data_IF_339639541387
#
_entry.id   IF_339639541387
#
_cell.length_a   1.000
_cell.length_b   1.000
_cell.length_c   1.000
_cell.angle_alpha   90.00
_cell.angle_beta   90.00
_cell.angle_gamma   90.00
#
_symmetry.space_group_name_H-M   'P 1'
#
loop_
_entity.id
_entity.type
_entity.pdbx_description
1 polymer ?
#
# COMPACT_ATOMS: atom_id res chain seq x y z
N UNK A 1 -17.58 0.08 -6.16
CA UNK A 1 -18.73 -0.23 -5.01
C UNK A 1 -17.44 -0.91 -3.86
N UNK A 2 -17.52 -0.15 -2.88
CA UNK A 2 -16.42 -0.71 -1.86
C UNK A 2 -17.24 -2.18 -1.18
N UNK A 3 -16.18 -3.44 -1.15
CA UNK A 3 -16.62 -4.78 -0.74
C UNK A 3 -16.50 -4.76 0.50
N UNK A 4 -18.43 -4.53 1.26
CA UNK A 4 -18.26 -4.56 2.42
C UNK A 4 -18.32 -6.19 3.39
N UNK A 5 -17.15 -6.57 2.23
CA UNK A 5 -16.72 -8.48 3.15
C UNK A 5 -15.08 -8.15 3.26
N UNK A 6 -14.87 -7.02 3.00
CA UNK A 6 -13.19 -6.46 3.53
C UNK A 6 -13.46 -5.31 4.21
N UNK A 7 -12.88 -5.83 5.68
CA UNK A 7 -12.42 -4.79 6.56
C UNK A 7 -11.55 -3.23 6.39
N UNK A 8 -12.34 -2.66 6.72
CA UNK A 8 -11.79 -1.02 6.89
C UNK A 8 -10.59 -1.00 7.49
N UNK A 9 -9.20 -0.87 7.09
CA UNK A 9 -8.47 -0.14 7.54
C UNK A 9 -8.20 0.92 8.35
N UNK A 10 -8.68 1.24 9.46
CA UNK A 10 -8.98 2.08 10.69
C UNK A 10 -7.96 2.53 11.37
N UNK A 11 -7.00 3.20 10.94
CA UNK A 11 -6.40 3.92 11.87
C UNK A 11 -5.97 4.78 12.49
N UNK A 12 -7.32 5.12 13.30
CA UNK A 12 -7.84 5.97 13.90
C UNK A 12 -6.86 7.06 14.93
N UNK A 13 -5.84 6.29 15.41
CA UNK A 13 -4.69 6.92 16.32
C UNK A 13 -4.14 8.04 15.16
N UNK A 14 -3.79 7.70 13.79
CA UNK A 14 -3.10 8.41 13.27
C UNK A 14 -4.08 9.20 11.71
N UNK A 15 -5.17 9.00 12.28
CA UNK A 15 -5.85 9.47 11.15
C UNK A 15 -6.19 9.13 9.58
N UNK A 16 -5.95 7.92 9.54
CA UNK A 16 -5.64 7.14 8.07
C UNK A 16 -6.96 6.09 8.31
N UNK A 17 -7.97 6.11 7.38
CA UNK A 17 -8.50 5.19 6.88
C UNK A 17 -8.35 4.57 5.10
N UNK A 18 -8.22 3.13 4.87
CA UNK A 18 -8.50 2.70 3.73
C UNK A 18 -9.25 2.03 3.44
N UNK A 19 -9.81 1.60 2.23
CA UNK A 19 -11.25 0.89 2.23
C UNK A 19 -10.97 0.18 0.56
N UNK A 20 -10.78 -0.72 0.53
CA UNK A 20 -10.99 -1.35 -0.80
C UNK A 20 -12.58 -1.87 -1.22
N UNK A 21 -12.52 -2.16 -2.72
CA UNK A 21 -13.46 -2.15 -3.71
C UNK A 21 -13.42 -3.74 -3.59
N UNK A 22 -14.09 -4.06 -4.35
CA UNK A 22 -14.49 -5.80 -5.12
C UNK A 22 -13.75 -6.27 -6.68
N UNK A 23 -12.69 -4.93 -6.71
CA UNK A 23 -11.88 -4.36 -8.27
C UNK A 23 -11.32 -5.67 -8.65
N UNK A 24 -10.56 -6.23 -7.22
CA UNK A 24 -9.61 -6.97 -7.80
C UNK A 24 -10.02 -8.51 -8.35
N UNK A 25 -11.39 -8.61 -7.67
CA UNK A 25 -12.05 -9.98 -7.49
C UNK A 25 -12.84 -10.00 -8.90
N UNK A 26 -13.90 -8.68 -9.03
CA UNK A 26 -14.72 -8.57 -10.42
C UNK A 26 -13.65 -8.60 -11.53
N UNK A 27 -12.33 -7.81 -11.34
CA UNK A 27 -11.52 -8.02 -13.00
C UNK A 27 -10.37 -8.84 -12.70
N UNK A 28 -10.78 -9.63 -11.60
CA UNK A 28 -9.44 -11.08 -11.80
C UNK A 28 -8.10 -10.67 -11.49
N UNK A 29 -8.08 -9.67 -10.95
CA UNK A 29 -6.34 -9.40 -10.62
C UNK A 29 -5.53 -8.53 -11.43
N UNK A 30 -6.30 -7.64 -12.57
CA UNK A 30 -6.16 -6.75 -13.29
C UNK A 30 -6.02 -5.23 -13.03
N UNK A 31 -7.12 -5.15 -11.63
CA UNK A 31 -6.72 -3.72 -11.09
C UNK A 31 -7.44 -4.06 -9.74
N UNK A 32 -6.95 -3.11 -8.70
CA UNK A 32 -7.32 -3.46 -7.25
C UNK A 32 -7.13 -1.99 -6.76
N UNK A 33 -8.37 -1.72 -6.23
CA UNK A 33 -8.96 -0.26 -5.98
C UNK A 33 -9.92 0.21 -4.66
N UNK A 34 -9.48 1.14 -4.47
CA UNK A 34 -10.53 1.83 -2.74
C UNK A 34 -10.27 2.94 -2.30
N UNK A 35 -10.81 3.49 -1.55
CA UNK A 35 -11.13 5.21 -1.17
C UNK A 35 -9.73 4.93 0.18
N UNK A 36 -8.91 6.46 0.08
CA UNK A 36 -8.05 6.56 1.44
C UNK A 36 -8.55 7.72 1.21
N UNK A 37 -8.38 7.71 3.33
CA UNK A 37 -8.92 9.38 3.89
C UNK A 37 -7.94 9.46 4.57
N UNK A 38 -7.01 10.96 4.51
CA UNK A 38 -6.10 11.44 5.12
C UNK A 38 -6.55 12.42 6.14
N UNK A 39 -6.28 12.18 7.74
CA UNK A 39 -6.88 13.57 8.22
C UNK A 39 -5.59 14.51 8.10
N UNK A 40 -6.13 16.10 8.50
CA UNK A 40 -5.39 17.05 8.37
C UNK A 40 -4.02 17.47 8.94
N UNK A 41 -3.07 17.64 7.93
CA UNK A 41 -1.78 17.62 7.73
C UNK A 41 -0.95 16.12 7.97
N UNK A 42 -1.99 15.13 7.18
CA UNK A 42 -1.67 13.76 8.00
C UNK A 42 -0.59 13.27 6.46
N UNK A 43 0.88 12.55 6.78
CA UNK A 43 1.80 12.40 5.62
C UNK A 43 0.69 10.68 5.57
N UNK A 44 1.00 10.38 4.06
CA UNK A 44 0.73 8.99 3.68
C UNK A 44 1.65 8.30 3.89
N UNK A 45 2.15 7.15 3.01
CA UNK A 45 3.51 5.69 3.24
C UNK A 45 4.39 6.52 3.15
N UNK A 46 5.47 6.14 3.69
CA UNK A 46 7.01 6.63 3.47
C UNK A 46 7.29 6.31 1.97
N UNK A 47 8.40 7.18 1.30
CA UNK A 47 8.08 7.02 -0.05
C UNK A 47 8.77 5.75 -0.36
N UNK A 48 8.41 4.85 -1.50
CA UNK A 48 8.50 3.30 -1.47
C UNK A 48 8.01 3.78 -3.31
N UNK A 49 8.86 2.59 -3.87
CA UNK A 49 8.37 2.38 -5.77
C UNK A 49 7.24 0.81 -5.61
N UNK A 50 6.78 1.08 -6.71
CA UNK A 50 5.84 -0.36 -7.49
C UNK A 50 6.69 -0.58 -9.11
N UNK A 51 7.50 -1.87 -8.76
CA UNK A 51 8.22 -2.06 -9.55
C UNK A 51 7.58 -2.72 -10.57
N UNK A 52 6.33 -2.94 -10.71
CA UNK A 52 5.54 -3.83 -11.36
C UNK A 52 4.15 -3.05 -11.94
N UNK A 53 3.83 -2.22 -10.85
CA UNK A 53 2.24 -1.40 -10.95
C UNK A 53 2.50 0.07 -10.80
N UNK A 54 1.66 0.23 -11.89
CA UNK A 54 1.36 2.24 -12.00
C UNK A 54 0.54 1.73 -10.94
N UNK A 55 0.40 2.89 -9.97
CA UNK A 55 -0.68 3.79 -8.95
C UNK A 55 -1.36 4.87 -9.19
N UNK A 56 -1.92 5.03 -9.42
CA UNK A 56 -3.29 6.10 -9.65
C UNK A 56 -4.06 7.02 -8.44
N UNK A 57 -4.29 8.25 -8.51
CA UNK A 57 -5.08 8.47 -7.27
C UNK A 57 -5.83 9.52 -8.39
N UNK A 58 -7.21 9.79 -7.58
CA UNK A 58 -8.00 10.76 -8.24
C UNK A 58 -9.00 11.15 -6.61
N UNK A 59 -8.52 12.64 -6.48
CA UNK A 59 -9.16 13.37 -5.09
C UNK A 59 -10.34 13.70 -5.41
N UNK A 60 -11.30 13.01 -4.21
CA UNK A 60 -12.92 13.00 -4.57
C UNK A 60 -13.19 14.31 -3.46
N UNK A 61 -12.75 15.04 -2.62
CA UNK A 61 -12.52 15.55 -1.50
C UNK A 61 -11.09 16.60 -1.11
N UNK A 62 -11.25 17.42 -0.75
CA UNK A 62 -9.78 17.81 0.19
C UNK A 62 -8.77 18.38 -1.07
N UNK A 63 -6.99 18.26 -0.94
CA UNK A 63 -6.43 18.07 -1.61
C UNK A 63 -5.48 17.23 -0.95
N UNK A 64 -4.80 17.09 -1.85
CA UNK A 64 -3.68 16.23 -1.68
C UNK A 64 -2.18 16.60 -2.58
N UNK A 65 -1.18 16.34 -1.62
CA UNK A 65 -0.11 16.43 -2.45
C UNK A 65 1.32 15.29 -3.06
N UNK A 66 1.22 14.73 -4.15
CA UNK A 66 1.67 13.48 -4.67
C UNK A 66 3.17 14.11 -4.79
N UNK A 67 4.25 13.40 -3.94
CA UNK A 67 5.85 13.34 -4.82
C UNK A 67 5.99 12.29 -5.40
N UNK A 68 6.60 12.39 -6.61
CA UNK A 68 6.91 11.51 -7.66
C UNK A 68 8.04 11.71 -8.57
N UNK A 69 8.91 10.98 -8.47
CA UNK A 69 10.31 11.29 -9.44
C UNK A 69 10.77 12.20 -9.37
N UNK A 70 10.65 12.75 -7.52
CA UNK A 70 11.71 14.41 -7.58
C UNK A 70 10.40 15.46 -7.50
N UNK A 71 9.29 14.89 -8.31
CA UNK A 71 8.71 16.43 -8.35
C UNK A 71 7.08 16.57 -7.58
N UNK A 72 7.09 17.22 -6.93
CA UNK A 72 5.37 17.41 -6.77
C UNK A 72 4.39 17.99 -7.36
N UNK A 73 3.31 17.74 -7.22
CA UNK A 73 2.17 17.73 -7.98
C UNK A 73 1.12 17.88 -6.89
N UNK A 74 0.30 18.85 -6.78
CA UNK A 74 -1.11 19.27 -5.91
C UNK A 74 -1.87 18.87 -6.71
N UNK A 75 -3.21 17.80 -5.95
CA UNK A 75 -4.11 17.73 -6.51
C UNK A 75 -5.80 18.16 -5.98
N UNK A 76 -6.35 18.69 -6.56
CA UNK A 76 -7.60 19.37 -5.80
C UNK A 76 -8.82 18.40 -6.85
N UNK A 77 -9.89 18.62 -5.89
CA UNK A 77 -11.26 18.02 -6.13
C UNK A 77 -11.15 17.40 -7.29
N UNK A 78 -11.71 16.44 -7.84
CA UNK A 78 -11.69 16.13 -9.39
C UNK A 78 -10.04 15.50 -10.53
N UNK A 79 -8.96 16.01 -9.74
CA UNK A 79 -7.87 15.68 -10.08
C UNK A 79 -7.36 14.47 -10.12
N UNK A 80 -6.64 14.00 -10.97
CA UNK A 80 -6.06 12.49 -11.07
C UNK A 80 -4.62 12.80 -11.12
N UNK A 81 -3.53 11.87 -10.68
CA UNK A 81 -2.32 11.56 -11.54
C UNK A 81 -2.07 10.34 -11.33
N UNK A 82 -1.36 9.61 -12.31
CA UNK A 82 -0.35 8.33 -12.40
C UNK A 82 0.50 8.42 -12.13
N UNK A 83 1.17 7.46 -11.21
CA UNK A 83 2.54 7.39 -10.49
C UNK A 83 2.92 6.14 -11.49
N UNK A 84 4.27 6.23 -12.48
CA UNK A 84 4.62 5.16 -13.20
C UNK A 84 5.25 3.90 -12.73
N UNK A 85 5.17 2.66 -13.11
CA UNK A 85 6.13 1.45 -12.81
C UNK A 85 7.99 2.18 -12.18
N UNK A 86 8.07 1.73 -10.88
CA UNK A 86 9.76 2.11 -10.86
C UNK A 86 9.68 2.98 -10.87
N UNK A 87 8.72 4.35 -10.52
CA UNK A 87 9.09 5.64 -10.11
C UNK A 87 9.31 5.62 -8.32
N UNK A 88 9.85 6.40 -7.56
CA UNK A 88 9.73 6.52 -6.54
C UNK A 88 8.57 7.67 -6.05
N UNK A 89 7.73 7.18 -4.97
CA UNK A 89 6.64 8.49 -4.84
C UNK A 89 6.35 8.14 -3.44
N UNK A 90 5.61 9.22 -2.69
CA UNK A 90 4.75 9.29 -1.92
C UNK A 90 3.79 10.32 -1.64
N UNK A 91 2.82 10.64 -1.06
CA UNK A 91 1.58 10.67 -0.86
C UNK A 91 0.78 11.94 0.21
N UNK A 92 0.51 12.99 0.32
CA UNK A 92 -0.04 13.11 1.84
C UNK A 92 -0.79 14.43 1.70
N UNK A 93 -1.93 14.66 2.86
CA UNK A 93 -2.51 15.89 3.02
C UNK A 93 -1.89 17.41 2.55
N UNK A 94 -2.65 17.62 1.61
CA UNK A 94 -2.07 19.12 1.62
C UNK A 94 -2.50 20.45 2.24
N UNK A 95 -3.42 19.71 3.11
CA UNK A 95 -4.16 20.99 4.17
C UNK A 95 -3.43 20.16 5.24
N UNK A 96 -3.67 21.22 6.13
CA UNK A 96 -3.66 21.50 7.90
C UNK A 96 -5.02 21.00 8.86
N UNK A 97 -6.28 21.72 8.05
CA UNK A 97 -7.22 21.56 8.75
C UNK A 97 -8.00 21.00 8.83
N UNK A 98 -8.35 20.33 6.78
CA UNK A 98 -9.08 19.37 6.07
C UNK A 98 -8.38 18.34 5.74
N UNK A 99 -9.54 17.24 6.05
CA UNK A 99 -9.18 15.94 5.25
C UNK A 99 -9.14 16.03 4.19
N UNK A 100 -8.23 14.70 3.49
CA UNK A 100 -8.42 14.64 1.81
C UNK A 100 -9.15 12.78 1.91
N UNK A 101 -9.79 13.25 0.96
CA UNK A 101 -10.69 11.99 0.75
C UNK A 101 -9.81 11.35 -0.88
N UNK A 102 -9.76 10.61 -1.47
CA UNK A 102 -9.12 10.19 -2.39
C UNK A 102 -9.07 9.08 -2.82
N UNK A 103 -10.14 8.45 -4.54
CA UNK A 103 -9.51 7.33 -4.84
C UNK A 103 -8.24 7.09 -5.13
N UNK A 104 -7.82 5.82 -4.81
CA UNK A 104 -6.45 4.98 -5.25
C UNK A 104 -6.85 3.83 -6.11
N UNK A 105 -5.72 3.48 -6.87
CA UNK A 105 -5.72 1.90 -7.86
C UNK A 105 -4.31 1.53 -7.94
N UNK A 106 -3.84 0.51 -8.34
CA UNK A 106 -3.20 -0.43 -8.43
C UNK A 106 -3.49 -1.19 -9.41
N UNK A 107 -2.52 -1.32 -10.66
CA UNK A 107 -2.69 -1.98 -11.95
C UNK A 107 -1.34 -2.50 -12.78
N UNK A 108 -1.15 -3.94 -12.49
CA UNK A 108 -2.06 -5.22 -11.92
C UNK A 108 -2.46 -5.12 -10.65
N UNK A 109 -3.29 -5.78 -9.84
CA UNK A 109 -3.31 -5.65 -8.91
C UNK A 109 -2.75 -6.51 -7.37
N UNK A 110 -1.64 -7.26 -8.15
CA UNK A 110 -0.49 -8.28 -7.62
C UNK A 110 -1.35 -8.42 -6.20
N UNK A 111 0.12 -8.26 -4.78
CA UNK A 111 -0.36 -8.44 -3.56
C UNK A 111 -0.61 -7.04 -2.94
N UNK A 112 -0.82 -6.45 -3.01
CA UNK A 112 -0.16 -4.75 -2.35
C UNK A 112 -1.70 -4.62 -1.44
N UNK A 113 -2.61 -5.21 -2.09
CA UNK A 113 -3.92 -5.02 -0.99
C UNK A 113 -3.77 -5.63 -0.15
N UNK A 114 -3.45 -7.50 -0.07
CA UNK A 114 -3.76 -8.19 0.58
C UNK A 114 -1.83 -7.83 1.83
N UNK A 115 -0.98 -7.12 1.33
CA UNK A 115 -0.22 -6.68 1.92
C UNK A 115 -0.55 -5.92 3.22
N UNK A 116 -1.34 -4.75 2.56
CA UNK A 116 -1.92 -3.49 3.49
C UNK A 116 -3.29 -3.89 4.31
N UNK A 117 -3.92 -4.98 4.50
CA UNK A 117 -4.62 -5.67 5.26
C UNK A 117 -3.99 -6.53 5.88
N UNK A 118 -3.26 -7.22 5.95
CA UNK A 118 -2.37 -8.01 6.55
C UNK A 118 -1.84 -6.63 8.12
N UNK A 119 -1.12 -5.95 6.90
CA UNK A 119 -0.69 -4.89 8.08
C UNK A 119 -1.43 -4.01 8.90
N UNK A 120 -2.42 -3.83 8.18
CA UNK A 120 -3.72 -3.07 8.72
C UNK A 120 -4.46 -3.45 9.86
N UNK A 121 -4.49 -4.78 9.64
CA UNK A 121 -5.01 -5.64 10.91
C UNK A 121 -4.50 -5.98 12.22
N UNK A 122 -3.38 -5.78 12.25
CA UNK A 122 -1.96 -5.70 13.19
C UNK A 122 -2.16 -4.29 13.57
N UNK A 123 -2.13 -3.47 12.48
CA UNK A 123 -2.16 -1.97 13.22
C UNK A 123 -3.37 -1.38 13.99
N UNK A 124 -4.31 -1.97 13.58
CA UNK A 124 -5.78 -1.88 14.25
C UNK A 124 -5.43 -2.47 15.73
N UNK A 125 -5.07 -3.40 15.85
CA UNK A 125 -5.07 -4.39 16.89
C UNK A 125 -4.14 -4.08 18.07
N UNK A 126 -3.25 -3.21 17.67
CA UNK A 126 -2.03 -2.40 18.35
C UNK A 126 -2.40 -1.19 18.37
N UNK A 127 -3.71 -0.34 18.58
CA UNK A 127 -3.70 0.89 18.71
C UNK A 127 -3.95 1.81 17.27
N UNK A 128 -4.24 1.20 16.53
CA UNK A 128 -4.50 2.37 15.31
C UNK A 128 -3.31 2.88 14.83
N UNK A 129 -2.26 2.15 14.58
CA UNK A 129 -0.84 3.08 13.83
C UNK A 129 0.28 1.84 13.51
N UNK A 130 0.74 2.34 12.20
CA UNK A 130 1.52 1.38 11.42
C UNK A 130 2.52 1.68 11.88
N UNK A 131 2.88 2.23 12.72
CA UNK A 131 4.12 1.78 13.73
C UNK A 131 4.24 0.44 14.75
N UNK A 132 2.90 0.34 14.45
CA UNK A 132 2.30 -0.79 15.67
C UNK A 132 3.04 -2.12 15.37
N UNK A 133 3.03 -1.67 13.96
CA UNK A 133 2.97 -3.39 12.82
C UNK A 133 4.19 -4.23 13.45
N UNK A 134 3.88 -5.60 13.41
CA UNK A 134 5.17 -6.81 14.12
C UNK A 134 6.19 -6.43 13.55
N UNK A 135 7.62 -6.22 13.78
CA UNK A 135 8.33 -6.36 12.80
C UNK A 135 9.03 -7.27 11.88
N UNK A 136 9.13 -8.36 12.68
CA UNK A 136 9.05 -9.71 11.42
C UNK A 136 8.19 -10.08 10.81
N UNK A 137 6.95 -10.81 11.28
CA UNK A 137 6.21 -10.28 10.11
C UNK A 137 5.85 -9.57 9.12
N UNK A 138 6.18 -8.25 9.34
CA UNK A 138 6.18 -7.24 8.36
C UNK A 138 7.71 -7.41 7.11
N UNK A 139 8.76 -7.91 8.12
CA UNK A 139 9.56 -7.86 7.01
C UNK A 139 9.91 -9.29 6.31
N UNK A 140 8.88 -10.01 6.49
CA UNK A 140 8.57 -11.37 5.89
C UNK A 140 7.36 -10.88 5.26
N UNK A 141 6.69 -10.30 4.87
CA UNK A 141 5.74 -9.60 3.95
C UNK A 141 6.60 -8.78 2.97
N UNK A 142 7.34 -8.02 3.03
CA UNK A 142 8.54 -7.12 2.67
C UNK A 142 9.35 -8.05 1.55
N UNK A 143 10.08 -8.69 2.02
CA UNK A 143 10.61 -10.09 1.49
C UNK A 143 10.07 -10.86 0.24
N UNK A 144 8.81 -11.31 0.43
CA UNK A 144 8.09 -11.79 -0.27
C UNK A 144 7.18 -10.89 -1.33
N UNK A 145 7.20 -9.89 -1.50
CA UNK A 145 6.79 -8.81 -2.38
C UNK A 145 7.76 -8.20 -2.77
N UNK A 146 9.36 -8.22 -2.27
CA UNK A 146 10.18 -7.88 -2.95
C UNK A 146 10.15 -8.24 -4.72
N UNK A 147 9.79 -8.51 -5.25
CA UNK A 147 9.20 -8.25 -6.54
C UNK A 147 8.50 -6.81 -6.89
N UNK A 148 7.50 -6.36 -6.14
CA UNK A 148 6.75 -5.74 -6.27
C UNK A 148 6.38 -4.14 -5.22
N UNK A 149 7.18 -4.19 -4.31
CA UNK A 149 7.32 -3.21 -3.29
C UNK A 149 8.70 -3.23 -3.03
N UNK A 150 8.84 -1.66 -2.93
CA UNK A 150 10.79 -1.35 -2.43
C UNK A 150 10.19 -0.41 -1.51
N UNK A 151 11.20 -0.08 -0.55
CA UNK A 151 11.51 1.35 0.06
C UNK A 151 12.42 2.31 -0.56
N UNK A 152 11.70 3.19 -1.09
CA UNK A 152 12.35 4.47 -1.76
C UNK A 152 13.69 4.87 -0.90
N UNK A 153 15.20 5.19 -1.81
CA UNK A 153 16.04 5.70 -1.23
C UNK A 153 17.47 4.51 -0.29
N UNK A 154 16.50 3.28 -0.49
CA UNK A 154 17.32 1.93 -0.04
C UNK A 154 18.26 1.07 -0.78
N UNK A 155 18.89 0.93 -1.47
CA UNK A 155 19.45 -0.32 -2.87
C UNK A 155 18.79 -1.06 -2.43
N UNK A 156 18.23 -2.33 -3.86
CA UNK A 156 17.44 -3.30 -3.53
C UNK A 156 17.67 -4.31 -2.88
N UNK A 157 19.04 -4.47 -3.16
CA UNK A 157 20.34 -5.95 -3.07
C UNK A 157 19.93 -5.58 -1.34
N UNK A 158 20.72 -4.40 -0.54
CA UNK A 158 20.44 -3.95 0.93
C UNK A 158 19.19 -4.82 1.89
N UNK A 159 17.66 -4.26 0.95
CA UNK A 159 16.43 -4.74 1.32
C UNK A 159 16.32 -5.79 1.32
N UNK A 160 16.78 -6.79 -0.04
CA UNK A 160 16.76 -8.39 -0.21
C UNK A 160 18.11 -8.80 0.88
N UNK A 161 18.81 -8.21 1.10
CA UNK A 161 19.65 -9.15 2.37
C UNK A 161 18.47 -8.81 3.66
N UNK A 162 18.47 -7.32 4.22
CA UNK A 162 17.44 -7.14 4.92
C UNK A 162 16.39 -8.07 5.39
N UNK A 163 15.61 -7.67 4.77
CA UNK A 163 14.38 -8.32 4.99
C UNK A 163 14.49 -9.60 4.82
N UNK A 164 15.74 -10.22 3.64
CA UNK A 164 15.27 -12.19 3.62
C UNK A 164 16.44 -12.41 5.10
N UNK A 165 17.16 -11.85 5.92
CA UNK A 165 17.61 -12.63 7.09
C UNK A 165 16.57 -12.37 7.77
N UNK A 166 16.00 -10.87 8.13
CA UNK A 166 14.51 -11.19 9.14
C UNK A 166 13.44 -11.75 8.90
N UNK A 167 13.32 -12.24 7.63
CA UNK A 167 12.32 -13.02 7.01
C UNK A 167 13.03 -14.41 7.89
N UNK A 168 14.20 -14.88 7.48
CA UNK A 168 14.45 -16.46 8.26
C UNK A 168 14.51 -15.95 9.70
N UNK A 169 14.34 -15.05 10.31
CA UNK A 169 14.13 -15.10 12.13
C UNK A 169 12.87 -15.30 12.37
N UNK A 170 12.32 -14.68 11.19
CA UNK A 170 10.47 -15.05 11.93
C UNK A 170 9.92 -16.40 11.04
N UNK A 171 11.03 -17.07 10.67
CA UNK A 171 10.42 -18.47 10.31
C UNK A 171 10.57 -19.08 11.51
N UNK A 172 12.15 -19.19 11.96
CA UNK A 172 12.84 -19.87 13.16
C UNK A 172 11.95 -19.51 14.55
N UNK A 173 11.04 -18.28 14.77
CA UNK A 173 10.79 -17.56 15.67
C UNK A 173 9.09 -18.30 15.65
N UNK A 174 8.49 -18.70 14.30
CA UNK A 174 7.03 -18.96 14.19
C UNK A 174 6.39 -17.61 13.90
N UNK A 175 6.53 -16.74 13.91
CA UNK A 175 6.36 -15.22 13.56
C UNK A 175 5.81 -15.60 12.07
N UNK A 176 6.26 -16.15 11.33
CA UNK A 176 5.89 -16.23 10.15
C UNK A 176 4.66 -16.90 9.83
N UNK A 177 4.49 -17.74 10.85
CA UNK A 177 3.10 -18.19 10.33
C UNK A 177 1.84 -17.29 11.07
N UNK A 178 2.14 -16.27 11.27
CA UNK A 178 1.43 -15.21 11.63
C UNK A 178 0.84 -14.45 9.93
N UNK A 179 1.32 -15.16 9.28
CA UNK A 179 1.35 -14.07 7.54
C UNK A 179 0.48 -15.56 6.81
N UNK A 180 -0.89 -14.77 6.77
CA UNK A 180 -1.91 -16.10 6.05
C UNK A 180 -0.90 -15.07 4.64
N UNK A 181 -0.66 -16.16 3.78
CA UNK A 181 -0.56 -15.86 2.42
C UNK A 181 -1.72 -15.90 1.38
N UNK A 182 -1.94 -14.99 0.35
CA UNK A 182 -3.28 -14.83 -0.48
C UNK A 182 -3.09 -16.11 -1.40
N UNK A 183 -4.24 -16.92 -1.26
CA UNK A 183 -4.22 -18.33 -2.55
C UNK A 183 -4.11 -17.49 -3.55
N UNK A 184 -3.46 -18.22 -3.97
CA UNK A 184 -2.76 -18.15 -5.47
C UNK A 184 -3.29 -17.81 -6.35
N UNK A 185 -3.58 -17.41 -6.98
CA UNK A 185 -4.40 -16.56 -8.53
C UNK A 185 -3.32 -16.18 -8.82
N UNK A 186 -2.39 -15.69 -8.90
CA UNK A 186 -1.87 -14.39 -9.79
C UNK A 186 -0.13 -14.99 -10.31
N UNK A 187 -0.52 -16.11 -10.44
CA UNK A 187 1.26 -16.77 -11.26
C UNK A 187 0.74 -16.61 -13.07
N UNK A 188 -0.72 -16.61 -13.62
CA UNK A 188 -0.45 -16.77 -14.94
C UNK A 188 -0.95 -15.31 -15.23
N UNK A 189 -0.72 -14.13 -15.10
CA UNK A 189 0.02 -12.99 -16.02
C UNK A 189 1.20 -13.38 -16.64
N UNK A 190 0.66 -14.13 -17.30
CA UNK A 190 1.88 -14.59 -18.88
C UNK A 190 1.58 -13.29 -19.35
N UNK A 191 2.72 -12.56 -19.48
CA UNK A 191 2.97 -11.31 -21.02
C UNK A 191 2.89 -12.48 -22.18
N UNK A 192 1.84 -12.87 -22.65
CA UNK A 192 2.13 -13.60 -24.13
C UNK A 192 1.84 -12.00 -25.15
N UNK A 193 3.57 -11.74 -25.53
CA UNK A 193 2.94 -10.75 -26.65
C UNK A 193 2.11 -11.05 -28.02
#
# INVERSE_FOLDING_TARGET
MLDASKRAIDLHAIGEKIEFSDARERTRGRRSDGIITLGPGRDGPSAHIHTQQVEGFEVLSGTMVVVAGGRSVTLRTGESFLVAHGEAHTCRNGDKTTPVVAKFWFEPALNLEWMLQSMGEWAMDRGGDWKKVPLLPAAYILFLLRREYRLAGIPFWVQDLLFGVLGGVAHITGQAKRVIRPVSDVSTYSTSG
#
